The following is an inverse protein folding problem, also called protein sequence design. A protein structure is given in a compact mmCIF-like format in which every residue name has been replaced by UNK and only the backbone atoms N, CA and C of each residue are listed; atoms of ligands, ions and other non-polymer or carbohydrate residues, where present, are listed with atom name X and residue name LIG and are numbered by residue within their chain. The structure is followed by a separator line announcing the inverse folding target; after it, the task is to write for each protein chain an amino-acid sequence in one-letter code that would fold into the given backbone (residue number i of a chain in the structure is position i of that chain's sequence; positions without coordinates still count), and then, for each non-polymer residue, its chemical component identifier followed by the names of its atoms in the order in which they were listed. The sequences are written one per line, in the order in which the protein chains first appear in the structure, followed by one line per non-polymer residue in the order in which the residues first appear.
data_IF_423355875568
#
_entry.id   IF_423355875568
#
_cell.length_a   1.000
_cell.length_b   1.000
_cell.length_c   1.000
_cell.angle_alpha   90.00
_cell.angle_beta   90.00
_cell.angle_gamma   90.00
#
_symmetry.space_group_name_H-M   'P 1'
#
loop_
_entity.id
_entity.type
_entity.pdbx_description
1 polymer ?
#
# COMPACT_ATOMS: atom_id res chain seq x y z
N UNK A 1 -11.22 -10.97 -8.17
CA UNK A 1 -11.05 -11.71 -6.90
C UNK A 1 -9.72 -10.68 -6.31
N UNK A 2 -9.78 -10.52 -5.20
CA UNK A 2 -8.86 -9.74 -4.41
C UNK A 2 -8.33 -10.09 -3.64
N UNK A 3 -7.23 -9.83 -2.97
CA UNK A 3 -6.62 -10.46 -1.17
C UNK A 3 -5.96 -9.00 -0.33
N UNK A 4 -6.90 -9.47 1.00
CA UNK A 4 -6.64 -8.17 1.48
C UNK A 4 -5.32 -9.12 2.66
N UNK A 5 -4.10 -8.90 3.14
CA UNK A 5 -2.87 -9.29 4.21
C UNK A 5 -2.91 -8.13 5.53
N UNK A 6 -3.18 -8.88 6.64
CA UNK A 6 -2.60 -8.44 7.65
C UNK A 6 -1.96 -8.99 8.57
N UNK A 7 -0.64 -8.16 8.62
CA UNK A 7 0.19 -9.16 9.77
C UNK A 7 0.34 -8.31 10.65
N UNK A 8 0.58 -9.43 12.09
CA UNK A 8 0.79 -9.36 13.36
C UNK A 8 2.43 -8.93 13.90
N UNK A 9 2.62 -8.42 14.32
CA UNK A 9 4.20 -8.40 15.32
C UNK A 9 4.18 -7.91 16.59
N UNK A 10 4.14 -9.34 17.85
CA UNK A 10 4.62 -8.37 18.69
C UNK A 10 5.58 -9.34 19.47
N UNK A 11 6.09 -8.65 20.62
CA UNK A 11 7.21 -9.10 21.54
C UNK A 11 6.59 -10.35 22.50
N UNK A 12 7.26 -11.46 22.25
CA UNK A 12 6.93 -12.24 23.46
C UNK A 12 6.86 -11.83 24.98
N UNK A 13 6.23 -12.65 26.20
CA UNK A 13 6.72 -11.88 27.13
C UNK A 13 7.54 -13.57 27.69
N UNK A 14 8.72 -12.60 28.02
CA UNK A 14 9.72 -14.04 28.25
C UNK A 14 9.40 -14.47 29.95
N UNK A 15 9.06 -15.33 30.08
CA UNK A 15 9.09 -15.95 31.23
C UNK A 15 9.91 -17.02 31.08
N UNK A 16 11.19 -16.72 31.77
CA UNK A 16 12.45 -17.62 31.85
C UNK A 16 12.51 -17.16 33.58
N UNK A 17 11.98 -17.69 34.67
CA UNK A 17 12.62 -18.07 35.86
C UNK A 17 13.37 -19.52 35.78
N UNK A 18 14.67 -19.28 35.19
CA UNK A 18 15.69 -20.04 35.60
C UNK A 18 16.66 -20.24 36.84
N UNK A 19 15.76 -20.60 37.88
CA UNK A 19 16.85 -20.68 39.34
C UNK A 19 17.86 -21.70 38.63
N UNK A 20 19.06 -21.11 38.28
CA UNK A 20 20.32 -21.90 38.56
C UNK A 20 21.16 -20.97 39.02
N UNK A 21 21.66 -20.53 40.21
CA UNK A 21 22.90 -20.05 40.80
C UNK A 21 24.31 -20.31 40.13
N UNK A 22 24.65 -19.65 38.84
CA UNK A 22 26.09 -19.29 38.81
C UNK A 22 26.12 -17.81 37.92
N UNK A 23 26.71 -16.92 38.70
CA UNK A 23 27.00 -15.66 37.78
C UNK A 23 27.52 -15.34 36.60
N UNK A 24 26.58 -15.16 35.79
CA UNK A 24 26.29 -14.84 34.40
C UNK A 24 24.98 -13.79 33.49
N UNK A 25 24.77 -13.09 33.92
CA UNK A 25 23.36 -12.06 33.29
C UNK A 25 23.83 -11.52 32.16
N UNK A 26 23.96 -12.41 30.91
CA UNK A 26 23.61 -12.70 29.61
C UNK A 26 22.19 -11.90 29.42
N UNK A 27 21.88 -11.18 29.07
CA UNK A 27 20.34 -10.84 28.55
C UNK A 27 19.89 -11.04 26.81
N UNK A 28 19.25 -12.10 27.12
CA UNK A 28 18.85 -13.23 26.17
C UNK A 28 18.39 -11.62 25.19
N UNK A 29 18.14 -11.70 23.90
CA UNK A 29 17.67 -10.38 22.87
C UNK A 29 16.07 -11.02 22.90
N UNK A 30 15.13 -9.95 23.06
CA UNK A 30 13.89 -10.02 22.92
C UNK A 30 13.31 -11.12 22.07
N UNK A 31 12.49 -12.00 22.12
CA UNK A 31 11.70 -12.85 21.01
C UNK A 31 10.79 -12.22 20.83
N UNK A 32 10.57 -12.11 19.24
CA UNK A 32 9.36 -11.40 18.23
C UNK A 32 8.93 -12.63 17.83
N UNK A 33 6.96 -12.96 18.41
CA UNK A 33 6.14 -13.69 17.54
C UNK A 33 5.45 -12.70 16.32
N UNK A 34 5.38 -13.55 14.93
CA UNK A 34 4.67 -12.80 14.03
C UNK A 34 3.46 -14.03 13.37
N UNK A 35 2.43 -13.37 12.93
CA UNK A 35 1.23 -14.07 12.58
C UNK A 35 0.43 -13.11 11.75
N UNK A 36 -0.27 -13.65 10.40
CA UNK A 36 -0.28 -13.03 8.98
C UNK A 36 -1.77 -13.79 8.91
N UNK A 37 -2.58 -12.82 8.29
CA UNK A 37 -3.89 -13.18 7.96
C UNK A 37 -4.01 -12.79 6.48
N UNK A 38 -4.28 -13.50 6.01
CA UNK A 38 -5.00 -13.55 4.31
C UNK A 38 -6.18 -13.78 4.44
N UNK A 39 -7.00 -12.80 3.85
CA UNK A 39 -8.56 -12.90 3.54
C UNK A 39 -8.57 -12.86 2.15
N UNK A 40 -9.52 -13.89 0.93
CA UNK A 40 -9.26 -14.24 -0.32
C UNK A 40 -10.62 -13.24 -0.42
N UNK A 41 -10.90 -12.30 -1.32
CA UNK A 41 -12.27 -11.93 -1.37
C UNK A 41 -12.82 -12.38 -3.20
N UNK A 42 -14.25 -12.47 -2.84
CA UNK A 42 -14.89 -12.55 -4.40
C UNK A 42 -15.49 -11.69 -4.56
N UNK A 43 -14.98 -11.33 -5.97
CA UNK A 43 -15.31 -10.07 -6.51
C UNK A 43 -15.41 -8.64 -6.20
N UNK A 44 -14.19 -8.10 -5.28
CA UNK A 44 -14.09 -6.74 -4.55
C UNK A 44 -13.74 -5.92 -5.97
N UNK A 45 -14.31 -4.93 -5.89
CA UNK A 45 -14.15 -3.82 -6.33
C UNK A 45 -13.08 -2.54 -5.29
N UNK A 46 -12.30 -3.31 -4.21
CA UNK A 46 -11.38 -2.46 -3.21
C UNK A 46 -12.10 -1.38 -2.74
N UNK A 47 -13.09 -1.04 -2.90
CA UNK A 47 -14.02 -0.34 -1.94
C UNK A 47 -13.48 0.13 -0.16
N UNK A 48 -13.36 1.39 -0.11
CA UNK A 48 -13.58 1.74 1.62
C UNK A 48 -13.94 1.23 2.56
N UNK A 49 -15.23 1.05 2.09
CA UNK A 49 -15.85 -0.29 2.90
C UNK A 49 -15.39 -1.72 3.25
N UNK A 50 -15.20 -2.06 1.83
CA UNK A 50 -14.56 -3.31 1.72
C UNK A 50 -13.35 -3.70 2.91
N UNK A 51 -12.43 -2.64 2.43
CA UNK A 51 -11.07 -2.93 3.11
C UNK A 51 -11.44 -2.83 4.94
N UNK A 52 -12.42 -1.85 5.04
CA UNK A 52 -12.41 -1.92 6.75
C UNK A 52 -13.11 -3.15 6.64
N UNK A 53 -14.28 -3.79 6.41
CA UNK A 53 -14.28 -5.04 6.73
C UNK A 53 -13.81 -6.05 6.89
N UNK A 54 -12.94 -6.53 5.30
CA UNK A 54 -11.89 -7.40 5.63
C UNK A 54 -10.68 -7.22 6.55
N UNK A 55 -10.42 -5.74 7.06
CA UNK A 55 -9.83 -5.62 8.13
C UNK A 55 -10.24 -5.86 9.92
N UNK A 56 -11.76 -6.17 10.04
CA UNK A 56 -12.20 -6.30 10.86
C UNK A 56 -12.17 -7.39 11.19
N UNK A 57 -12.86 -8.78 9.94
CA UNK A 57 -12.82 -9.88 10.15
C UNK A 57 -11.17 -10.24 10.46
N UNK A 58 -9.78 -9.84 9.89
CA UNK A 58 -8.53 -10.17 10.09
C UNK A 58 -8.13 -9.27 11.64
N UNK A 59 -8.66 -8.84 12.16
CA UNK A 59 -8.38 -7.91 13.73
C UNK A 59 -9.47 -9.05 14.57
N UNK A 60 -10.43 -9.54 14.51
CA UNK A 60 -11.23 -10.15 14.90
C UNK A 60 -10.98 -11.53 15.29
N UNK A 61 -10.55 -12.38 14.01
CA UNK A 61 -9.60 -13.37 14.32
C UNK A 61 -8.23 -13.47 14.88
N UNK A 62 -7.12 -12.49 14.83
CA UNK A 62 -6.00 -12.45 15.11
C UNK A 62 -6.25 -11.88 16.60
N UNK A 63 -7.58 -11.19 17.18
CA UNK A 63 -8.07 -10.93 18.94
C UNK A 63 -8.22 -12.64 19.52
N UNK A 64 -8.62 -13.47 18.32
CA UNK A 64 -9.64 -14.57 18.92
C UNK A 64 -8.03 -15.67 19.10
N UNK A 65 -7.51 -15.62 18.33
CA UNK A 65 -6.50 -16.40 18.45
C UNK A 65 -4.94 -15.84 19.34
N UNK A 66 -5.02 -14.51 20.06
CA UNK A 66 -3.57 -13.86 20.55
C UNK A 66 -5.02 -13.05 21.44
N UNK A 67 -5.76 -13.61 22.10
CA UNK A 67 -6.62 -12.83 23.47
C UNK A 67 -5.92 -11.69 24.31
N UNK A 68 -4.47 -12.52 24.67
CA UNK A 68 -3.69 -11.45 25.68
C UNK A 68 -3.38 -10.23 24.75
N UNK A 69 -3.36 -9.89 24.05
CA UNK A 69 -2.79 -8.81 22.92
C UNK A 69 -3.99 -8.04 23.40
N UNK A 70 -3.43 -6.64 24.14
CA UNK A 70 -4.92 -5.74 24.44
C UNK A 70 -4.56 -4.26 23.55
N UNK A 71 -3.27 -4.22 23.07
CA UNK A 71 -2.58 -2.69 23.02
C UNK A 71 -2.34 -3.38 21.00
N UNK A 72 -2.65 -1.75 20.00
CA UNK A 72 -2.45 -1.96 19.13
C UNK A 72 -1.67 -1.01 18.30
N UNK A 73 -0.50 -1.46 17.42
CA UNK A 73 -0.10 -0.28 16.68
C UNK A 73 0.14 -0.52 15.28
N UNK A 74 -0.88 -0.03 14.39
CA UNK A 74 -1.46 -0.43 13.01
C UNK A 74 -0.05 0.37 12.00
N UNK A 75 -0.17 -0.40 10.79
CA UNK A 75 0.88 0.34 9.69
C UNK A 75 -0.13 -0.09 8.60
N UNK A 76 -0.35 0.76 7.72
CA UNK A 76 -0.47 0.70 6.13
C UNK A 76 0.24 1.17 5.17
N UNK A 77 -0.10 0.84 4.10
CA UNK A 77 0.39 1.25 2.91
C UNK A 77 -0.48 2.87 2.72
N UNK A 78 0.14 3.53 1.76
CA UNK A 78 -0.30 4.91 1.58
C UNK A 78 -1.37 4.52 0.01
N UNK A 79 -1.93 3.69 -0.30
CA UNK A 79 -3.26 3.33 -0.88
C UNK A 79 -4.78 4.02 -0.94
N UNK A 80 -5.23 4.56 -1.82
CA UNK A 80 -6.34 5.25 -2.38
C UNK A 80 -7.61 4.70 -1.04
N UNK A 81 -8.01 3.56 -1.27
CA UNK A 81 -8.82 3.03 -0.19
C UNK A 81 -8.50 2.72 1.79
N UNK A 82 -7.35 2.78 1.96
CA UNK A 82 -6.92 2.70 3.02
C UNK A 82 -6.68 4.58 3.41
N UNK A 83 -6.87 5.35 2.49
CA UNK A 83 -6.62 6.85 3.20
C UNK A 83 -7.96 7.92 2.81
N UNK A 84 -8.77 6.96 3.20
CA UNK A 84 -10.50 7.71 3.31
C UNK A 84 -10.49 8.78 4.74
N UNK A 85 -11.19 9.83 4.49
CA UNK A 85 -11.92 10.45 5.52
C UNK A 85 -12.09 9.59 6.99
N UNK A 86 -12.64 8.88 6.81
CA UNK A 86 -13.28 8.08 7.92
C UNK A 86 -12.85 7.11 8.69
N UNK A 87 -11.83 6.10 7.72
CA UNK A 87 -10.93 4.94 8.03
C UNK A 87 -10.23 5.05 9.43
N UNK A 88 -9.39 6.25 10.04
CA UNK A 88 -8.87 6.21 10.93
C UNK A 88 -10.01 6.34 12.26
N UNK A 89 -10.99 6.99 12.50
CA UNK A 89 -12.48 6.86 13.37
C UNK A 89 -12.70 5.22 13.35
N UNK A 90 -12.83 4.88 11.75
CA UNK A 90 -13.96 3.06 11.40
C UNK A 90 -12.75 2.64 12.41
N UNK A 91 -11.48 2.60 12.45
CA UNK A 91 -10.65 1.48 12.88
C UNK A 91 -10.41 1.67 14.50
N UNK A 92 -10.71 2.62 14.79
CA UNK A 92 -10.82 2.68 16.06
C UNK A 92 -11.84 2.06 16.93
N UNK A 93 -13.27 2.43 16.01
CA UNK A 93 -14.01 1.67 16.25
C UNK A 93 -14.19 0.03 16.53
N UNK A 94 -13.85 -0.25 15.59
CA UNK A 94 -13.56 -1.58 15.49
C UNK A 94 -12.52 -2.29 16.63
N UNK A 95 -11.74 -1.66 16.78
CA UNK A 95 -10.91 -1.88 17.85
C UNK A 95 -11.64 -1.91 19.17
N UNK A 96 -11.97 -0.86 19.64
CA UNK A 96 -13.04 -0.75 20.48
C UNK A 96 -14.19 -1.78 21.17
N UNK A 97 -14.53 -2.32 19.47
CA UNK A 97 -15.50 -3.32 19.72
C UNK A 97 -15.06 -4.79 20.10
N UNK A 98 -13.44 -4.68 19.97
CA UNK A 98 -12.96 -6.27 19.88
C UNK A 98 -12.07 -6.21 21.35
N UNK A 99 -12.28 -5.05 22.16
CA UNK A 99 -11.45 -4.49 23.26
C UNK A 99 -9.82 -4.68 23.08
N UNK A 100 -9.26 -3.97 22.14
CA UNK A 100 -8.50 -3.49 21.84
C UNK A 100 -8.12 -2.20 21.46
N UNK A 101 -7.16 -1.99 22.41
CA UNK A 101 -6.96 -0.13 22.66
C UNK A 101 -5.50 -0.07 21.08
N UNK A 102 -6.39 0.77 20.28
CA UNK A 102 -5.54 1.08 18.95
C UNK A 102 -4.77 2.62 19.54
N UNK A 103 -3.62 2.57 19.30
CA UNK A 103 -2.73 3.37 20.02
C UNK A 103 -2.45 4.39 18.75
N UNK A 104 -1.43 4.13 17.59
CA UNK A 104 -1.24 4.82 16.55
C UNK A 104 -1.42 4.33 15.14
N UNK A 105 -1.64 5.02 14.48
CA UNK A 105 -1.85 4.46 12.49
C UNK A 105 -1.09 5.47 11.66
N UNK A 106 -0.38 4.57 11.50
CA UNK A 106 1.04 5.38 10.18
C UNK A 106 0.52 4.47 9.38
N UNK A 107 1.10 5.77 8.05
CA UNK A 107 1.59 5.65 6.73
C UNK A 107 2.52 5.29 6.88
N UNK A 108 2.93 3.17 5.53
CA UNK A 108 4.25 3.33 5.02
C UNK A 108 4.67 4.26 4.21
N UNK A 109 5.75 5.42 4.33
CA UNK A 109 7.21 5.77 3.97
C UNK A 109 7.63 5.52 3.10
N UNK A 110 6.88 5.92 0.88
CA UNK A 110 8.29 5.71 0.60
C UNK A 110 10.20 5.06 0.56
N UNK A 111 10.22 5.36 1.43
CA UNK A 111 11.73 4.86 1.78
C UNK A 111 11.84 4.11 3.05
N UNK A 112 10.96 3.32 3.39
CA UNK A 112 10.64 2.49 4.45
C UNK A 112 11.06 1.24 4.21
N UNK A 113 11.05 0.96 3.59
CA UNK A 113 11.43 -0.37 2.42
C UNK A 113 10.01 -0.95 2.55
N UNK A 114 9.92 -2.40 2.00
CA UNK A 114 8.73 -2.97 1.73
C UNK A 114 8.38 -3.73 3.52
N UNK A 115 7.03 -4.00 3.11
CA UNK A 115 6.66 -4.55 4.91
C UNK A 115 6.37 -5.63 4.72
N UNK A 116 6.24 -6.09 6.08
CA UNK A 116 5.85 -7.83 6.18
C UNK A 116 4.81 -8.19 5.06
N UNK A 117 3.81 -7.25 4.97
CA UNK A 117 2.77 -8.01 4.01
C UNK A 117 2.79 -8.35 2.51
N UNK A 118 4.05 -6.92 2.00
CA UNK A 118 4.41 -7.48 0.72
C UNK A 118 5.30 -8.67 0.84
N UNK A 119 6.23 -9.02 1.72
CA UNK A 119 6.99 -10.66 2.03
C UNK A 119 6.23 -11.76 1.99
N UNK A 120 4.54 -11.97 2.90
CA UNK A 120 3.81 -12.45 2.74
C UNK A 120 3.08 -12.75 1.35
N UNK A 121 2.94 -11.40 0.37
CA UNK A 121 2.20 -11.72 -1.03
C UNK A 121 3.57 -12.36 -1.88
N UNK A 122 4.30 -12.23 -1.69
CA UNK A 122 5.58 -12.78 -2.50
C UNK A 122 5.37 -14.41 -2.31
N UNK A 123 5.68 -14.59 -0.72
CA UNK A 123 5.34 -16.11 -0.62
C UNK A 123 4.17 -16.87 -1.19
N UNK A 124 3.29 -16.11 -0.81
CA UNK A 124 1.66 -16.66 -1.64
C UNK A 124 1.59 -16.82 -2.83
N UNK A 125 2.54 -15.74 -3.42
CA UNK A 125 2.27 -16.09 -4.66
C UNK A 125 3.07 -16.87 -5.27
N UNK A 126 4.37 -17.43 -4.83
CA UNK A 126 4.99 -18.41 -4.94
C UNK A 126 4.23 -19.52 -5.11
N UNK A 127 3.41 -19.88 -4.02
CA UNK A 127 2.78 -21.27 -3.28
C UNK A 127 1.72 -21.34 -4.22
N UNK A 128 0.97 -20.39 -4.93
CA UNK A 128 -0.09 -20.90 -5.54
C UNK A 128 0.29 -21.05 -7.09
N UNK A 129 1.68 -20.40 -7.48
CA UNK A 129 2.19 -20.90 -8.51
C UNK A 129 2.45 -22.43 -8.86
N UNK A 130 3.30 -22.45 -7.61
CA UNK A 130 3.47 -24.36 -7.43
C UNK A 130 2.10 -24.99 -7.52
N UNK A 131 1.02 -24.87 -7.16
CA UNK A 131 -0.10 -25.32 -7.18
C UNK A 131 -1.06 -25.21 -8.72
N UNK A 132 -0.71 -24.26 -9.24
CA UNK A 132 -0.88 -24.10 -10.85
C UNK A 132 -0.02 -25.05 -11.66
N UNK A 133 1.09 -25.29 -11.46
CA UNK A 133 2.14 -26.06 -12.04
C UNK A 133 2.16 -27.51 -11.97
N UNK A 134 0.79 -28.17 -10.95
CA UNK A 134 0.51 -29.50 -10.72
C UNK A 134 -1.03 -29.40 -11.50
N UNK A 135 -0.82 -28.82 -12.53
CA UNK A 135 -2.33 -28.81 -13.18
C UNK A 135 -3.40 -28.34 -12.39
N UNK A 136 -3.63 -27.54 -11.64
CA UNK A 136 -4.55 -26.86 -10.95
C UNK A 136 -5.20 -25.44 -11.66
N UNK A 137 -6.27 -25.33 -11.53
CA UNK A 137 -6.41 -23.78 -11.95
C UNK A 137 -6.94 -22.45 -11.03
N UNK A 138 -7.10 -21.66 -10.81
CA UNK A 138 -7.16 -20.46 -10.22
C UNK A 138 -8.34 -19.80 -10.43
N UNK A 139 -9.82 -20.38 -10.47
CA UNK A 139 -10.92 -19.72 -11.33
C UNK A 139 -11.70 -18.94 -10.24
N UNK A 140 -11.31 -19.18 -9.20
CA UNK A 140 -12.40 -18.79 -7.55
C UNK A 140 -11.28 -18.29 -6.46
N UNK A 141 -12.21 -17.81 -5.37
CA UNK A 141 -11.47 -17.28 -4.08
C UNK A 141 -11.48 -18.36 -3.30
N UNK A 142 -12.07 -19.57 -3.67
CA UNK A 142 -11.62 -21.05 -2.94
C UNK A 142 -10.59 -21.85 -3.14
N UNK A 143 -9.89 -21.72 -4.49
CA UNK A 143 -8.97 -22.24 -5.81
C UNK A 143 -7.57 -20.98 -4.86
N UNK A 144 -7.52 -19.93 -4.75
CA UNK A 144 -6.93 -19.13 -3.84
C UNK A 144 -6.41 -19.20 -2.64
N UNK A 145 -7.53 -20.06 -1.76
CA UNK A 145 -7.42 -20.56 -0.53
C UNK A 145 -6.87 -21.93 -0.78
N UNK A 146 -6.98 -23.08 -1.35
CA UNK A 146 -6.24 -24.30 -1.37
C UNK A 146 -4.49 -24.01 -2.18
N UNK A 147 -4.99 -23.00 -3.26
CA UNK A 147 -3.70 -22.93 -3.69
C UNK A 147 -2.78 -22.10 -2.80
N UNK A 148 -2.89 -21.08 -2.05
CA UNK A 148 -2.02 -20.86 -0.95
C UNK A 148 -1.06 -21.97 0.72
N UNK A 149 -2.73 -22.94 0.49
CA UNK A 149 -2.29 -23.86 1.76
C UNK A 149 -1.91 -25.37 1.15
N UNK A 150 -1.52 -25.43 0.37
CA UNK A 150 -1.19 -26.03 -0.71
C UNK A 150 0.58 -26.49 -0.03
N UNK A 151 0.89 -27.61 -0.03
CA UNK A 151 2.26 -28.22 0.41
C UNK A 151 2.70 -27.90 1.86
N UNK A 152 1.57 -27.56 2.71
CA UNK A 152 1.65 -27.46 3.94
C UNK A 152 1.53 -25.59 4.48
N UNK A 153 1.48 -24.74 2.68
CA UNK A 153 0.57 -23.73 3.07
C UNK A 153 1.70 -22.50 3.23
N UNK A 154 1.58 -21.60 3.95
CA UNK A 154 2.56 -20.79 4.32
C UNK A 154 2.85 -20.48 5.74
N UNK A 155 4.14 -20.47 5.89
CA UNK A 155 4.85 -20.06 7.47
C UNK A 155 3.50 -19.26 8.43
N UNK A 156 3.25 -19.25 9.57
CA UNK A 156 2.61 -18.50 10.30
C UNK A 156 1.77 -17.63 9.66
N UNK A 157 0.37 -18.23 8.73
CA UNK A 157 -0.33 -17.84 8.21
C UNK A 157 -1.40 -18.23 7.69
N UNK A 158 -2.88 -17.82 8.10
CA UNK A 158 -4.16 -18.31 8.10
C UNK A 158 -4.97 -17.55 6.95
N UNK A 159 -5.57 -18.60 6.47
CA UNK A 159 -6.11 -17.80 5.14
C UNK A 159 -7.84 -18.17 4.97
N UNK A 160 -8.48 -17.22 4.90
CA UNK A 160 -9.98 -17.13 4.83
C UNK A 160 -10.67 -16.70 3.39
N UNK A 161 -11.56 -17.16 3.29
CA UNK A 161 -12.04 -16.98 1.94
C UNK A 161 -13.96 -16.14 2.70
N UNK A 162 -14.00 -15.24 2.16
CA UNK A 162 -14.99 -13.93 1.95
C UNK A 162 -15.55 -13.94 0.69
N UNK A 163 -17.20 -13.16 1.16
CA UNK A 163 -17.92 -12.82 -0.29
C UNK A 163 -18.50 -11.43 0.36
N UNK A 164 -18.28 -10.69 -0.54
CA UNK A 164 -19.24 -9.19 -0.13
C UNK A 164 -20.59 -9.27 -0.61
N UNK A 165 -21.36 -9.39 0.54
CA UNK A 165 -22.55 -9.34 0.24
C UNK A 165 -23.17 -8.42 -0.09
N UNK A 166 -23.99 -7.91 -1.25
CA UNK A 166 -24.85 -6.97 -1.89
C UNK A 166 -25.71 -5.95 -0.84
N UNK A 167 -25.82 -4.62 -1.03
CA UNK A 167 -26.49 -4.28 -0.04
C UNK A 167 -26.99 -4.32 2.08
N UNK A 168 -25.69 -5.39 2.08
CA UNK A 168 -25.27 -4.89 3.28
C UNK A 168 -23.93 -4.26 3.70
N UNK A 169 -24.29 -3.77 4.73
CA UNK A 169 -23.03 -2.95 5.40
C UNK A 169 -23.06 -2.02 4.91
N UNK A 170 -22.22 -0.87 6.06
CA UNK A 170 -22.47 0.49 6.41
C UNK A 170 -21.38 1.09 6.34
N UNK A 171 -21.32 2.37 6.10
CA UNK A 171 -19.94 3.17 6.41
C UNK A 171 -20.71 4.73 6.43
N UNK A 172 -20.28 5.14 7.41
CA UNK A 172 -20.45 6.89 7.90
C UNK A 172 -19.31 7.75 6.91
N UNK A 173 -19.86 8.46 6.04
CA UNK A 173 -19.01 9.52 5.31
C UNK A 173 -18.55 10.46 6.05
N UNK A 174 -17.18 10.32 7.05
CA UNK A 174 -16.78 11.73 7.51
C UNK A 174 -16.11 11.88 6.76
N UNK A 175 -15.83 13.52 7.18
CA UNK A 175 -14.05 14.35 6.42
C UNK A 175 -13.19 14.79 7.26
N UNK A 176 -12.44 14.31 6.76
CA UNK A 176 -11.17 15.16 7.95
C UNK A 176 -10.42 16.22 6.88
N UNK A 177 -10.61 16.99 7.18
CA UNK A 177 -9.49 17.99 5.95
C UNK A 177 -8.45 17.70 6.10
N UNK A 178 -7.49 17.49 4.97
CA UNK A 178 -6.43 17.62 4.34
C UNK A 178 -5.97 16.33 4.68
N UNK A 179 -6.62 14.84 5.08
CA UNK A 179 -6.22 13.72 5.49
C UNK A 179 -5.18 13.05 4.26
N UNK A 180 -5.48 13.25 2.79
CA UNK A 180 -4.24 12.92 2.48
C UNK A 180 -2.69 12.78 2.85
N UNK A 181 -2.37 14.18 3.62
CA UNK A 181 -1.47 14.91 4.10
C UNK A 181 -0.90 14.55 4.88
N UNK A 182 -1.68 13.94 6.44
CA UNK A 182 -1.34 13.08 7.52
C UNK A 182 -0.73 12.00 6.94
N UNK A 183 0.40 11.55 8.19
CA UNK A 183 1.05 10.25 8.07
C UNK A 183 1.05 9.57 8.81
N UNK A 184 0.96 9.90 9.87
CA UNK A 184 0.65 9.67 11.58
C UNK A 184 -0.43 10.00 11.94
N UNK A 185 -1.06 8.94 13.08
CA UNK A 185 -2.09 9.44 13.98
C UNK A 185 -2.04 8.93 15.62
N UNK A 186 -2.14 9.45 16.35
CA UNK A 186 -1.98 8.82 17.62
C UNK A 186 -3.35 9.13 18.08
N UNK A 187 -4.04 8.10 18.46
CA UNK A 187 -5.40 8.14 19.46
C UNK A 187 -5.12 8.59 20.91
N UNK A 188 -6.13 9.39 21.30
CA UNK A 188 -6.95 9.09 22.96
C UNK A 188 -7.66 8.55 23.32
N UNK A 189 -7.95 9.20 24.41
CA UNK A 189 -9.44 8.90 25.34
C UNK A 189 -10.73 9.83 24.15
N UNK A 190 -10.30 10.75 24.02
CA UNK A 190 -11.31 11.72 23.66
C UNK A 190 -10.79 12.27 22.63
N UNK A 191 -9.81 12.26 21.63
CA UNK A 191 -9.58 13.11 20.14
C UNK A 191 -8.54 11.96 20.15
N UNK A 192 -8.38 12.51 18.47
CA UNK A 192 -7.01 11.80 17.60
C UNK A 192 -5.95 12.77 17.67
N UNK A 193 -4.55 12.91 17.42
CA UNK A 193 -3.85 13.46 17.51
C UNK A 193 -3.12 13.37 16.21
N UNK A 194 -3.53 14.14 15.01
CA UNK A 194 -2.52 13.72 13.52
C UNK A 194 -1.60 14.86 13.36
N UNK A 195 -0.65 13.91 12.29
CA UNK A 195 0.81 14.71 12.26
C UNK A 195 0.74 14.51 10.63
N UNK A 196 1.66 15.43 9.94
CA UNK A 196 2.23 15.21 8.66
C UNK A 196 3.26 14.11 8.19
N UNK A 197 4.31 13.90 9.71
CA UNK A 197 5.16 13.42 9.84
C UNK A 197 5.36 13.33 11.29
N UNK A 198 5.61 11.51 11.22
CA UNK A 198 5.81 10.93 12.46
C UNK A 198 6.35 11.85 13.34
N UNK A 199 5.84 12.07 14.94
CA UNK A 199 6.73 13.10 15.61
C UNK A 199 7.07 13.87 15.72
N UNK A 200 7.10 14.99 14.86
CA UNK A 200 7.41 16.55 14.18
C UNK A 200 6.12 16.94 14.36
N UNK A 201 6.61 18.14 14.97
CA UNK A 201 5.84 18.95 15.69
C UNK A 201 4.46 19.13 16.30
N UNK A 202 3.97 19.99 16.49
CA UNK A 202 2.77 19.97 17.82
C UNK A 202 1.61 19.18 17.93
N UNK A 203 1.56 18.64 16.62
CA UNK A 203 0.35 18.04 15.59
C UNK A 203 -1.44 18.32 16.02
N UNK A 204 -2.17 18.30 15.02
CA UNK A 204 -3.21 18.60 15.07
C UNK A 204 -4.68 18.09 15.85
N UNK A 205 -4.95 18.58 16.71
CA UNK A 205 -6.14 17.48 17.44
C UNK A 205 -7.41 17.61 16.87
N UNK A 206 -7.86 16.48 17.13
CA UNK A 206 -9.25 15.91 16.21
C UNK A 206 -10.24 15.23 16.90
N UNK A 207 -11.38 16.02 17.45
CA UNK A 207 -12.13 15.75 18.31
C UNK A 207 -12.82 14.33 17.00
N UNK A 208 -12.98 13.11 18.16
CA UNK A 208 -13.90 11.92 17.69
C UNK A 208 -15.20 12.42 17.29
N UNK A 209 -15.75 12.02 15.94
CA UNK A 209 -16.99 11.74 15.45
C UNK A 209 -17.65 10.54 15.87
N UNK A 210 -19.23 10.93 16.49
CA UNK A 210 -20.77 9.82 16.09
C UNK A 210 -20.49 9.67 14.73
N UNK A 211 -19.83 7.83 14.54
CA UNK A 211 -19.56 7.36 13.27
C UNK A 211 -20.28 5.78 13.27
N UNK A 212 -21.13 5.09 12.73
CA UNK A 212 -21.31 4.24 12.64
C UNK A 212 -20.53 3.32 11.54
N UNK A 213 -20.36 1.68 11.34
CA UNK A 213 -19.79 1.41 10.46
C UNK A 213 -20.53 0.26 10.73
N UNK A 214 -20.97 -1.08 9.72
CA UNK A 214 -21.32 -2.07 9.48
C UNK A 214 -20.70 -3.28 8.60
N UNK A 215 -20.07 -4.55 8.48
CA UNK A 215 -19.19 -5.04 7.63
C UNK A 215 -20.20 -5.19 6.54
N UNK A 216 -19.44 -5.83 5.13
CA UNK A 216 -20.67 -5.82 4.42
C UNK A 216 -20.13 -7.37 3.55
N UNK A 217 -19.06 -8.20 4.59
CA UNK A 217 -18.20 -9.44 4.56
C UNK A 217 -19.14 -10.81 4.91
N UNK A 218 -19.25 -11.67 4.41
CA UNK A 218 -19.85 -13.31 5.04
C UNK A 218 -18.42 -14.09 4.74
N UNK A 219 -17.84 -14.66 5.83
CA UNK A 219 -16.63 -15.47 6.01
C UNK A 219 -17.75 -16.89 5.38
N UNK A 220 -17.24 -17.04 3.85
CA UNK A 220 -17.27 -18.42 3.32
C UNK A 220 -16.69 -19.39 3.47
N UNK A 221 -14.96 -19.15 4.03
CA UNK A 221 -14.24 -20.55 4.49
C UNK A 221 -13.75 -19.03 5.78
N UNK A 222 -13.57 -20.04 6.87
CA UNK A 222 -13.29 -19.71 7.74
C UNK A 222 -11.33 -19.59 7.87
N UNK A 223 -10.83 -18.53 8.93
CA UNK A 223 -9.05 -19.10 8.65
C UNK A 223 -8.90 -20.64 9.75
N UNK A 224 -8.60 -21.42 8.97
CA UNK A 224 -9.09 -23.15 9.83
C UNK A 224 -8.17 -22.89 10.72
N UNK A 225 -8.90 -22.97 11.98
CA UNK A 225 -8.41 -24.02 13.25
C UNK A 225 -8.23 -25.29 13.32
N UNK A 226 -7.24 -25.33 13.74
CA UNK A 226 -6.41 -26.69 13.80
C UNK A 226 -6.99 -28.45 13.39
N UNK A 227 -7.02 -28.44 12.55
CA UNK A 227 -7.81 -29.98 11.89
C UNK A 227 -6.53 -30.59 12.12
N UNK A 228 -6.19 -31.27 13.09
CA UNK A 228 -5.01 -32.69 13.28
C UNK A 228 -5.33 -33.39 11.73
N UNK A 229 -4.28 -33.13 11.21
CA UNK A 229 -4.26 -34.18 10.00
C UNK A 229 -4.22 -35.44 10.29
N UNK A 230 -5.31 -35.63 10.92
CA UNK A 230 -5.68 -37.30 10.70
C UNK A 230 -5.78 -37.83 9.25
N UNK A 231 -4.68 -38.57 8.72
CA UNK A 231 -4.29 -39.28 7.69
C UNK A 231 -5.44 -39.32 6.95
N UNK A 232 -5.71 -38.85 5.47
CA UNK A 232 -5.89 -39.13 4.24
C UNK A 232 -4.67 -40.54 3.42
N UNK A 233 -4.78 -41.27 3.66
CA UNK A 233 -3.78 -42.34 3.08
C UNK A 233 -4.07 -42.68 2.01
N UNK A 234 -3.63 -41.84 0.57
CA UNK A 234 -2.49 -41.94 -0.28
C UNK A 234 -1.69 -41.89 -0.13
N UNK A 235 -1.00 -43.26 -0.15
CA UNK A 235 1.39 -43.35 0.36
C UNK A 235 1.88 -42.41 -1.06
N UNK A 236 2.30 -41.01 -0.23
CA UNK A 236 3.01 -40.23 -0.72
C UNK A 236 4.46 -41.10 -1.20
N UNK A 237 4.56 -41.04 -2.41
CA UNK A 237 5.73 -41.54 -3.06
C UNK A 237 6.50 -40.86 -2.16
N UNK A 238 7.79 -41.14 -1.51
CA UNK A 238 8.63 -40.25 -0.76
C UNK A 238 9.52 -40.02 -1.73
N UNK A 239 9.23 -38.83 -2.37
CA UNK A 239 10.85 -37.92 -2.83
C UNK A 239 11.34 -36.63 -2.03
N UNK A 240 12.77 -37.29 -1.86
CA UNK A 240 13.82 -37.09 -1.06
C UNK A 240 13.53 -35.38 -0.53
N UNK A 241 13.25 -34.73 -1.78
CA UNK A 241 12.97 -32.66 -1.66
C UNK A 241 12.20 -32.23 -0.71
N UNK A 242 11.35 -33.21 0.17
CA UNK A 242 10.95 -32.72 1.58
C UNK A 242 12.10 -32.29 2.43
N UNK A 243 13.06 -32.30 2.52
CA UNK A 243 14.14 -31.34 3.01
C UNK A 243 14.23 -30.14 2.83
N UNK A 244 13.72 -29.83 1.62
CA UNK A 244 14.02 -28.42 0.92
C UNK A 244 13.20 -27.47 0.56
N UNK A 245 12.20 -27.83 1.44
CA UNK A 245 10.89 -26.94 1.21
C UNK A 245 10.72 -26.07 2.10
N UNK A 246 11.38 -26.13 3.36
CA UNK A 246 11.39 -25.56 4.30
C UNK A 246 12.98 -24.19 4.55
N UNK A 247 13.18 -24.60 3.37
CA UNK A 247 14.86 -23.50 3.07
C UNK A 247 14.06 -22.19 2.62
N UNK A 248 14.54 -21.01 3.03
CA UNK A 248 14.22 -19.81 2.85
C UNK A 248 15.15 -19.62 1.44
N UNK A 249 14.47 -19.02 0.37
CA UNK A 249 15.13 -18.72 -0.61
C UNK A 249 15.82 -17.05 -0.85
N UNK A 250 17.11 -17.10 -1.53
CA UNK A 250 16.86 -15.44 -1.60
C UNK A 250 16.16 -14.79 -2.72
N UNK A 251 15.62 -13.57 -2.23
CA UNK A 251 14.78 -13.03 -3.08
C UNK A 251 15.52 -12.03 -4.38
N UNK A 252 16.65 -12.30 -4.36
CA UNK A 252 17.56 -11.69 -5.12
C UNK A 252 17.65 -12.56 -6.80
N UNK A 253 17.35 -11.52 -7.80
CA UNK A 253 17.15 -12.69 -9.01
C UNK A 253 18.60 -13.26 -9.31
N UNK A 254 17.85 -14.75 -9.61
CA UNK A 254 19.01 -16.20 -10.36
C UNK A 254 20.10 -15.87 -9.45
N UNK A 255 20.18 -15.81 -7.68
CA UNK A 255 20.57 -16.14 -6.76
C UNK A 255 20.63 -17.70 -6.29
N UNK A 256 20.98 -18.96 -6.14
CA UNK A 256 20.08 -20.04 -5.94
C UNK A 256 20.74 -20.52 -4.25
N UNK A 257 20.87 -19.18 -3.61
CA UNK A 257 21.35 -19.31 -2.31
C UNK A 257 19.73 -19.94 -1.57
N UNK A 258 20.28 -20.94 -0.49
CA UNK A 258 18.35 -21.06 0.14
C UNK A 258 19.52 -21.50 1.82
N UNK A 259 18.40 -21.06 2.45
CA UNK A 259 18.31 -20.68 4.15
C UNK A 259 17.70 -21.44 4.72
N UNK A 260 17.98 -22.00 6.56
CA UNK A 260 17.30 -22.53 7.12
C UNK A 260 16.80 -21.55 7.99
N UNK A 261 16.63 -20.53 8.44
CA UNK A 261 17.01 -19.43 9.24
C UNK A 261 16.57 -18.09 8.42
N UNK A 262 16.18 -16.74 9.12
CA UNK A 262 15.68 -15.55 8.26
C UNK A 262 17.02 -14.86 9.27
N UNK A 263 17.61 -15.35 9.95
CA UNK A 263 18.87 -14.72 10.26
C UNK A 263 20.01 -14.80 9.50
N UNK A 264 20.17 -15.75 9.10
CA UNK A 264 20.90 -16.14 7.52
C UNK A 264 20.72 -15.10 6.05
N UNK A 265 19.60 -15.71 5.90
CA UNK A 265 18.80 -15.12 4.45
C UNK A 265 19.50 -12.92 5.09
N UNK A 266 19.01 -12.33 5.85
CA UNK A 266 19.39 -11.56 6.07
C UNK A 266 21.16 -11.24 6.31
N UNK A 267 21.66 -11.98 7.14
CA UNK A 267 23.35 -11.86 6.92
C UNK A 267 23.82 -11.92 5.70
N UNK A 268 23.23 -13.24 5.00
CA UNK A 268 23.85 -13.38 3.32
C UNK A 268 23.38 -12.07 2.48
N UNK A 269 22.06 -11.38 2.68
CA UNK A 269 21.87 -10.46 1.70
C UNK A 269 22.51 -8.85 2.34
N UNK A 270 22.67 -8.88 3.53
CA UNK A 270 23.59 -7.79 4.27
C UNK A 270 25.04 -7.85 3.99
N UNK A 271 26.06 -9.32 3.44
CA UNK A 271 27.16 -9.12 3.05
C UNK A 271 26.88 -9.49 1.60
N UNK A 272 26.01 -9.34 0.93
CA UNK A 272 25.77 -9.03 -0.55
C UNK A 272 26.61 -10.34 -1.28
N UNK A 273 26.59 -11.64 -0.46
CA UNK A 273 27.65 -12.29 -1.40
C UNK A 273 26.38 -13.66 -2.39
N UNK A 274 25.82 -13.24 -3.05
CA UNK A 274 24.91 -13.99 -4.05
C UNK A 274 25.47 -15.22 -5.14
N UNK A 275 24.80 -16.25 -4.73
CA UNK A 275 25.15 -17.49 -5.38
C UNK A 275 24.77 -17.32 -7.03
N UNK A 276 25.60 -16.61 -8.35
CA UNK A 276 24.10 -16.37 -9.12
C UNK A 276 25.24 -17.03 -10.40
N UNK A 277 24.74 -17.99 -10.91
CA UNK A 277 25.30 -18.94 -11.95
C UNK A 277 26.25 -18.09 -13.46
N UNK A 278 27.33 -18.11 -13.57
CA UNK A 278 27.83 -17.11 -14.61
C UNK A 278 27.56 -17.00 -15.80
N UNK A 279 26.36 -18.09 -16.36
CA UNK A 279 25.65 -18.41 -17.39
C UNK A 279 24.12 -18.34 -17.71
N UNK A 280 24.02 -16.69 -18.09
CA UNK A 280 23.62 -16.45 -18.77
C UNK A 280 23.38 -15.17 -19.57
N UNK A 281 22.74 -15.05 -20.91
CA UNK A 281 22.91 -14.01 -22.40
C UNK A 281 22.53 -12.62 -21.57
N UNK A 282 23.37 -12.14 -21.51
CA UNK A 282 23.16 -10.34 -21.20
C UNK A 282 22.41 -9.87 -22.15
N UNK A 283 20.99 -9.70 -21.42
CA UNK A 283 20.20 -8.59 -22.34
C UNK A 283 20.73 -7.29 -22.06
N UNK A 284 20.61 -6.53 -23.23
CA UNK A 284 20.54 -5.30 -23.13
C UNK A 284 20.29 -4.40 -21.45
N UNK A 285 19.13 -5.00 -21.08
CA UNK A 285 18.64 -4.30 -19.66
C UNK A 285 19.67 -4.52 -18.88
N UNK A 286 20.42 -5.68 -18.97
CA UNK A 286 21.31 -6.15 -17.33
C UNK A 286 22.43 -5.49 -17.92
N UNK A 287 23.16 -5.18 -18.88
CA UNK A 287 24.10 -4.49 -19.23
C UNK A 287 23.71 -3.02 -18.66
N UNK A 288 22.53 -2.38 -18.91
CA UNK A 288 22.18 -1.09 -18.21
C UNK A 288 22.05 -0.82 -16.92
N UNK A 289 21.42 -1.97 -16.41
CA UNK A 289 21.82 -1.81 -14.80
C UNK A 289 23.43 -2.34 -14.36
N UNK A 290 24.40 -3.12 -15.05
CA UNK A 290 25.26 -3.41 -14.54
C UNK A 290 26.03 -2.31 -14.30
N UNK A 291 26.00 -1.14 -15.81
CA UNK A 291 26.89 0.05 -15.93
C UNK A 291 26.21 1.07 -14.94
N UNK A 292 24.68 1.04 -14.69
CA UNK A 292 24.08 2.15 -13.37
C UNK A 292 24.55 2.03 -12.14
N UNK A 293 24.85 0.26 -11.94
CA UNK A 293 25.58 -0.01 -10.46
C UNK A 293 26.79 0.32 -10.27
N UNK A 294 27.77 0.23 -11.60
CA UNK A 294 28.75 0.92 -11.55
C UNK A 294 29.22 2.43 -11.54
N UNK A 295 28.35 3.04 -12.02
CA UNK A 295 28.47 4.13 -12.30
C UNK A 295 28.06 4.55 -10.41
N UNK A 296 27.28 4.32 -10.03
CA UNK A 296 26.63 4.31 -8.53
C UNK A 296 27.82 4.23 -7.59
N UNK A 297 28.51 2.85 -7.48
CA UNK A 297 29.37 3.00 -7.31
C UNK A 297 30.70 3.81 -7.49
N UNK A 298 31.32 4.11 -8.30
CA UNK A 298 32.45 4.41 -8.79
C UNK A 298 32.30 6.54 -8.75
N UNK A 299 30.86 7.18 -8.60
CA UNK A 299 30.53 7.84 -7.84
C UNK A 299 30.08 8.11 -6.01
N UNK A 300 30.00 7.15 -6.06
CA UNK A 300 29.77 7.42 -4.06
C UNK A 300 31.16 6.91 -3.79
N UNK A 301 32.22 5.90 -4.31
CA UNK A 301 33.44 5.81 -4.05
C UNK A 301 34.22 7.61 -4.19
N UNK A 302 33.76 8.38 -4.87
CA UNK A 302 34.57 9.65 -5.16
C UNK A 302 33.85 10.24 -4.20
N UNK A 303 32.55 10.08 -4.07
CA UNK A 303 31.71 11.05 -3.03
C UNK A 303 32.01 10.97 -1.15
N UNK A 304 32.49 9.56 -1.07
CA UNK A 304 33.16 9.14 0.52
C UNK A 304 34.63 10.25 0.16
N UNK A 305 35.07 9.73 -0.33
CA UNK A 305 36.71 10.14 -0.69
C UNK A 305 36.79 11.78 -0.14
N UNK A 306 35.80 12.15 -0.92
CA UNK A 306 35.60 13.56 -0.69
C UNK A 306 34.85 14.00 0.77
N UNK A 307 33.87 13.06 1.30
CA UNK A 307 33.62 13.54 2.64
C UNK A 307 34.35 13.48 3.61
N UNK A 308 35.34 11.98 3.56
CA UNK A 308 35.96 11.63 4.47
C UNK A 308 37.33 12.50 4.57
N UNK A 309 37.18 13.21 3.57
CA UNK A 309 38.92 14.21 3.89
C UNK A 309 37.91 15.59 4.14
N UNK A 310 36.88 15.88 4.29
CA UNK A 310 36.07 16.61 4.74
C UNK A 310 35.90 16.76 6.18
N UNK A 311 35.57 15.46 6.29
CA UNK A 311 35.24 14.77 8.12
C UNK A 311 36.86 14.95 8.61
N UNK A 312 38.00 14.58 8.28
CA UNK A 312 39.25 14.90 8.79
C UNK A 312 39.58 15.74 8.84
N UNK A 313 39.58 16.76 7.96
CA UNK A 313 39.77 18.48 8.01
C UNK A 313 38.87 19.34 9.15
N UNK A 314 38.05 18.84 9.68
CA UNK A 314 37.11 19.31 10.84
C UNK A 314 37.09 18.85 11.85
N UNK A 315 37.22 19.43 13.46
CA UNK A 315 37.28 18.81 14.42
C UNK A 315 35.62 18.99 14.60
N UNK A 316 35.44 17.97 14.85
CA UNK A 316 33.21 17.98 14.66
C UNK A 316 32.87 18.05 16.36
N UNK A 317 33.36 18.74 17.22
CA UNK A 317 33.32 18.44 18.64
C UNK A 317 32.50 20.34 18.78
N UNK A 318 32.22 21.11 17.97
CA UNK A 318 31.85 22.34 18.10
C UNK A 318 30.94 23.08 16.75
N UNK A 319 30.06 21.75 15.80
CA UNK A 319 29.66 22.35 14.49
C UNK A 319 28.08 23.05 15.07
N UNK A 320 28.08 24.04 15.62
CA UNK A 320 26.60 24.85 15.69
C UNK A 320 26.13 25.03 14.35
N UNK A 321 24.96 24.29 14.15
CA UNK A 321 24.55 23.87 12.97
C UNK A 321 23.56 25.34 12.85
N UNK A 322 23.21 26.57 13.72
CA UNK A 322 22.29 27.36 13.77
C UNK A 322 23.07 28.42 13.19
N UNK A 323 24.24 28.67 13.06
CA UNK A 323 25.03 29.69 12.52
C UNK A 323 25.25 29.24 10.94
N UNK A 324 24.63 28.24 10.23
CA UNK A 324 24.93 27.89 9.22
C UNK A 324 24.16 29.00 8.45
N UNK A 325 24.24 30.33 7.13
CA UNK A 325 23.63 30.50 6.08
C UNK A 325 22.73 29.94 5.50
N UNK A 326 22.63 28.57 6.15
CA UNK A 326 21.63 28.00 5.22
C UNK A 326 20.89 27.07 6.28
N UNK A 327 21.02 27.66 7.25
CA UNK A 327 20.07 27.34 8.55
C UNK A 327 18.56 27.45 8.45
N UNK A 328 18.55 28.97 8.29
CA UNK A 328 17.10 29.70 8.13
C UNK A 328 16.44 28.89 7.03
N UNK A 329 16.95 28.18 5.99
CA UNK A 329 16.60 26.91 4.85
C UNK A 329 15.65 25.78 5.17
N UNK A 330 16.46 25.34 6.34
CA UNK A 330 16.04 23.93 6.76
C UNK A 330 15.18 23.87 7.94
N UNK A 331 15.56 25.22 8.89
CA UNK A 331 14.78 25.58 10.14
C UNK A 331 13.63 26.36 10.27
N UNK A 332 13.11 26.88 8.79
CA UNK A 332 11.57 26.59 8.54
C UNK A 332 10.59 25.33 8.22
N UNK A 333 9.86 25.67 9.26
CA UNK A 333 8.62 24.71 9.22
C UNK A 333 8.25 24.35 7.71
N UNK A 334 8.61 22.95 7.44
CA UNK A 334 8.02 22.46 5.88
C UNK A 334 9.27 22.35 5.02
N UNK A 335 10.48 22.60 4.77
CA UNK A 335 11.39 21.91 3.93
C UNK A 335 11.44 21.02 3.43
N UNK A 336 11.43 20.11 4.16
CA UNK A 336 11.34 18.77 3.66
C UNK A 336 9.86 18.08 3.61
N UNK A 337 8.88 19.26 3.69
CA UNK A 337 7.25 18.58 3.69
C UNK A 337 7.16 19.28 2.05
N UNK A 338 6.26 18.37 1.26
CA UNK A 338 5.66 18.56 -0.28
C UNK A 338 4.87 19.55 0.42
N UNK A 339 5.16 21.14 -0.41
CA UNK A 339 4.48 21.77 -0.82
C UNK A 339 3.37 21.88 -1.50
N UNK A 340 2.14 21.57 -0.89
CA UNK A 340 0.69 21.81 -1.60
C UNK A 340 1.15 22.60 -3.10
N UNK A 341 0.60 21.73 -4.72
CA UNK A 341 0.63 22.63 -5.48
C UNK A 341 -0.72 23.42 -5.32
N UNK A 342 -0.27 25.12 -5.25
CA UNK A 342 -1.54 25.94 -5.45
C UNK A 342 -2.49 25.20 -6.68
N UNK A 343 -3.77 25.17 -5.88
CA UNK A 343 -4.74 24.67 -6.62
C UNK A 343 -5.33 25.74 -7.27
N UNK A 344 -5.00 26.32 -8.21
CA UNK A 344 -6.11 27.12 -8.90
C UNK A 344 -7.04 26.79 -9.48
N UNK A 345 -8.37 26.59 -8.77
CA UNK A 345 -9.49 26.26 -9.16
C UNK A 345 -9.67 26.85 -10.45
N UNK A 346 -10.52 25.96 -11.23
CA UNK A 346 -10.59 26.33 -13.00
C UNK A 346 -12.13 27.90 -12.37
N UNK A 347 -11.85 28.70 -12.99
CA UNK A 347 -12.88 29.90 -13.06
C UNK A 347 -14.28 29.00 -13.82
N UNK A 348 -15.55 29.88 -13.02
CA UNK A 348 -16.67 29.39 -13.76
C UNK A 348 -17.11 30.00 -15.14
N UNK A 349 -15.69 30.47 -15.83
CA UNK A 349 -15.99 31.23 -16.86
C UNK A 349 -15.46 30.14 -17.98
N UNK A 350 -14.71 29.24 -17.35
CA UNK A 350 -13.39 28.29 -18.47
C UNK A 350 -14.79 26.83 -17.94
N UNK A 351 -15.27 26.67 -17.08
CA UNK A 351 -16.27 25.81 -16.83
C UNK A 351 -17.51 25.57 -17.99
N UNK A 352 -17.93 26.92 -18.06
CA UNK A 352 -19.04 27.30 -18.86
C UNK A 352 -18.70 27.24 -20.09
N UNK A 353 -17.53 27.94 -20.68
CA UNK A 353 -16.42 27.71 -22.03
C UNK A 353 -16.88 25.89 -22.46
N UNK A 354 -16.14 25.19 -21.00
CA UNK A 354 -15.97 23.64 -21.87
C UNK A 354 -16.98 23.19 -21.86
N UNK A 355 -18.12 23.26 -21.42
CA UNK A 355 -19.88 22.71 -21.33
C UNK A 355 -20.03 23.07 -22.86
N UNK A 356 -20.19 24.68 -23.21
CA UNK A 356 -20.69 25.04 -24.53
C UNK A 356 -19.78 24.21 -25.59
N UNK A 357 -18.60 23.89 -25.64
CA UNK A 357 -17.77 23.04 -26.19
C UNK A 357 -17.85 21.97 -26.20
N UNK A 358 -18.44 20.99 -25.42
CA UNK A 358 -19.19 19.55 -25.18
C UNK A 358 -20.06 19.73 -25.65
N UNK A 359 -21.24 20.50 -25.47
CA UNK A 359 -22.66 19.88 -26.14
C UNK A 359 -22.67 20.72 -27.71
N UNK A 360 -21.75 21.17 -28.38
CA UNK A 360 -21.26 21.73 -29.85
C UNK A 360 -20.86 20.60 -30.02
N UNK A 361 -19.34 19.72 -29.75
CA UNK A 361 -19.21 19.10 -30.45
C UNK A 361 -20.04 17.73 -30.51
N UNK A 362 -21.16 17.20 -29.30
CA UNK A 362 -21.80 16.49 -29.98
C UNK A 362 -22.85 16.35 -31.39
N UNK A 363 -23.26 18.09 -31.53
CA UNK A 363 -24.07 18.51 -32.87
C UNK A 363 -23.55 18.41 -34.08
N UNK A 364 -22.25 18.44 -33.60
CA UNK A 364 -21.15 18.41 -34.58
C UNK A 364 -20.47 16.89 -35.13
N UNK A 365 -20.71 15.85 -34.51
CA UNK A 365 -19.76 14.84 -34.68
C UNK A 365 -17.71 14.52 -34.19
N UNK A 366 -17.74 15.79 -33.89
CA UNK A 366 -16.18 15.92 -33.89
C UNK A 366 -15.34 15.84 -32.27
N UNK A 367 -15.33 14.73 -31.94
CA UNK A 367 -13.98 14.43 -30.33
C UNK A 367 -13.29 16.02 -30.22
N UNK A 368 -13.35 16.92 -29.66
CA UNK A 368 -12.25 17.76 -29.55
C UNK A 368 -11.58 17.18 -27.89
N UNK A 369 -9.57 16.95 -28.41
CA UNK A 369 -9.30 16.45 -27.44
C UNK A 369 -8.89 17.68 -26.35
N UNK A 370 -8.76 16.91 -25.20
CA UNK A 370 -8.18 18.31 -24.16
C UNK A 370 -7.02 19.59 -24.64
N UNK A 371 -5.93 18.67 -25.86
CA UNK A 371 -5.26 19.98 -25.58
C UNK A 371 -5.74 20.94 -26.56
N UNK A 372 -6.84 20.57 -27.46
CA UNK A 372 -7.78 21.48 -28.97
C UNK A 372 -8.38 22.64 -27.50
N UNK A 373 -9.00 21.46 -26.83
CA UNK A 373 -9.68 22.58 -25.74
C UNK A 373 -9.24 23.51 -25.02
N UNK A 374 -7.68 23.49 -24.42
CA UNK A 374 -6.82 24.07 -24.13
C UNK A 374 -6.48 25.11 -25.09
N UNK A 375 -6.05 24.75 -25.90
CA UNK A 375 -5.68 25.47 -27.05
C UNK A 375 -6.85 26.85 -27.87
N UNK A 376 -8.20 26.56 -27.34
CA UNK A 376 -9.23 27.15 -27.39
C UNK A 376 -9.31 28.37 -26.14
N UNK A 377 -8.98 27.77 -25.04
CA UNK A 377 -9.04 28.67 -24.28
C UNK A 377 -7.82 29.69 -23.66
N UNK A 378 -6.68 29.27 -24.88
CA UNK A 378 -5.86 30.51 -25.00
C UNK A 378 -5.88 30.98 -26.10
N UNK A 379 -6.51 30.91 -26.91
CA UNK A 379 -6.84 31.48 -28.23
C UNK A 379 -8.37 32.67 -28.54
N UNK A 380 -9.36 32.03 -27.72
CA UNK A 380 -10.32 32.43 -28.01
C UNK A 380 -10.63 34.13 -27.40
N UNK A 381 -11.05 34.60 -28.25
CA UNK A 381 -11.41 36.17 -28.06
C UNK A 381 -13.02 36.54 -27.92
N UNK A 382 -13.19 37.70 -27.57
CA UNK A 382 -14.96 37.97 -27.35
C UNK A 382 -14.86 38.90 -29.02
N UNK A 383 -15.74 39.68 -28.83
CA UNK A 383 -16.57 40.48 -29.77
C UNK A 383 -15.68 41.60 -29.70
N UNK A 384 -15.06 42.20 -29.17
CA UNK A 384 -14.21 43.60 -28.95
C UNK A 384 -13.09 42.99 -28.97
N UNK A 385 -12.65 41.86 -29.53
CA UNK A 385 -11.06 41.15 -30.20
C UNK A 385 -9.88 40.99 -28.60
N UNK A 386 -10.66 41.51 -27.65
CA UNK A 386 -9.73 40.97 -26.35
C UNK A 386 -10.24 39.44 -26.32
N UNK A 387 -8.74 39.13 -25.47
CA UNK A 387 -8.60 37.85 -24.98
C UNK A 387 -9.98 37.04 -23.67
N UNK A 388 -10.63 36.56 -24.25
CA UNK A 388 -12.23 35.73 -23.27
C UNK A 388 -11.52 35.31 -21.88
N UNK A 389 -10.26 34.65 -22.02
CA UNK A 389 -9.64 34.21 -21.17
C UNK A 389 -8.01 35.27 -20.66
N UNK A 390 -8.18 35.38 -18.82
CA UNK A 390 -6.71 35.81 -18.63
C UNK A 390 -6.19 34.48 -18.19
N UNK A 391 -4.61 35.33 -18.22
CA UNK A 391 -3.63 33.95 -18.03
C UNK A 391 -3.59 33.39 -16.57
N UNK A 392 -4.15 34.21 -15.74
CA UNK A 392 -4.47 33.44 -14.55
C UNK A 392 -5.40 31.99 -14.31
N UNK A 393 -6.57 32.41 -15.70
CA UNK A 393 -7.64 31.65 -15.71
C UNK A 393 -6.87 30.18 -16.48
N UNK A 394 -5.87 30.25 -17.13
CA UNK A 394 -5.42 28.92 -18.30
C UNK A 394 -5.47 27.91 -17.45
N UNK A 395 -6.43 27.00 -17.95
CA UNK A 395 -6.18 25.96 -17.37
C UNK A 395 -5.17 25.08 -17.75
N UNK A 396 -4.57 24.54 -16.75
CA UNK A 396 -3.96 22.63 -17.30
C UNK A 396 -4.42 21.63 -17.33
N UNK A 397 -3.71 21.22 -18.35
CA UNK A 397 -4.65 20.25 -19.05
C UNK A 397 -4.98 18.88 -18.27
N UNK A 398 -4.07 18.73 -17.25
CA UNK A 398 -5.01 17.89 -16.02
C UNK A 398 -6.24 18.33 -15.98
N UNK A 399 -6.45 19.56 -15.49
CA UNK A 399 -7.77 20.26 -15.05
C UNK A 399 -8.83 19.78 -16.22
N UNK A 400 -8.53 20.23 -17.27
CA UNK A 400 -9.08 19.92 -18.42
C UNK A 400 -9.61 18.47 -18.54
N UNK A 401 -8.51 17.45 -18.99
CA UNK A 401 -9.18 15.84 -18.64
C UNK A 401 -9.83 15.65 -17.59
N UNK A 402 -9.50 16.56 -16.57
CA UNK A 402 -10.81 16.28 -15.27
C UNK A 402 -11.76 16.95 -15.68
N UNK A 403 -12.38 17.65 -16.00
CA UNK A 403 -13.39 18.45 -16.32
C UNK A 403 -14.24 17.67 -17.02
N UNK A 404 -13.28 17.22 -18.68
CA UNK A 404 -14.10 16.70 -19.74
C UNK A 404 -15.04 15.18 -19.24
N UNK A 405 -13.99 14.56 -18.47
CA UNK A 405 -15.25 13.73 -17.55
C UNK A 405 -15.98 13.65 -16.79
N UNK A 406 -16.14 14.93 -15.80
CA UNK A 406 -17.47 14.87 -15.33
C UNK A 406 -18.38 15.05 -15.87
N UNK A 407 -17.97 16.54 -17.37
CA UNK A 407 -19.37 16.61 -18.26
C UNK A 407 -19.86 15.64 -18.83
N UNK A 408 -18.99 14.47 -19.38
CA UNK A 408 -18.87 13.29 -19.97
C UNK A 408 -20.11 13.11 -18.52
N UNK A 409 -19.61 12.58 -17.96
CA UNK A 409 -20.83 11.51 -16.58
C UNK A 409 -22.22 12.76 -16.61
N UNK A 410 -21.86 13.69 -16.46
CA UNK A 410 -23.34 14.48 -16.14
C UNK A 410 -24.40 14.64 -17.80
N UNK A 411 -23.47 14.01 -18.52
CA UNK A 411 -24.51 13.84 -19.57
C UNK A 411 -25.14 12.40 -20.23
N UNK A 412 -24.21 11.58 -19.47
CA UNK A 412 -24.46 10.51 -19.61
C UNK A 412 -24.60 9.52 -21.04
N UNK A 413 -23.78 9.07 -21.58
CA UNK A 413 -23.60 8.37 -22.35
C UNK A 413 -22.91 7.07 -21.41
N UNK A 414 -23.26 5.99 -21.58
CA UNK A 414 -23.22 4.58 -21.16
C UNK A 414 -22.59 4.51 -22.16
N UNK A 415 -21.24 3.87 -22.19
CA UNK A 415 -20.58 2.84 -23.83
C UNK A 415 -22.01 1.97 -24.09
N UNK A 416 -22.37 1.47 -23.48
CA UNK A 416 -23.33 0.47 -24.41
C UNK A 416 -24.68 1.29 -25.09
N UNK A 417 -24.51 2.76 -24.52
CA UNK A 417 -25.68 3.52 -25.73
C UNK A 417 -25.15 4.05 -27.34
N UNK A 418 -23.96 4.29 -27.23
CA UNK A 418 -22.91 4.27 -28.18
C UNK A 418 -23.01 2.74 -28.96
N UNK A 419 -22.55 2.09 -28.38
CA UNK A 419 -23.11 0.88 -29.03
C UNK A 419 -24.01 0.29 -29.61
N UNK A 420 -25.23 0.61 -28.85
CA UNK A 420 -26.02 0.61 -29.61
C UNK A 420 -26.37 1.18 -30.87
N UNK A 421 -26.73 2.29 -30.88
CA UNK A 421 -26.37 3.40 -31.88
C UNK A 421 -25.80 2.93 -33.01
N UNK A 422 -24.38 2.38 -32.55
CA UNK A 422 -23.42 1.86 -34.26
C UNK A 422 -24.14 0.96 -34.72
N UNK A 423 -25.22 -0.19 -33.96
CA UNK A 423 -25.82 -1.51 -34.27
C UNK A 423 -26.78 -0.83 -34.86
N UNK A 424 -27.07 -0.34 -34.83
CA UNK A 424 -28.58 0.28 -35.33
C UNK A 424 -28.01 0.93 -36.85
N UNK A 425 -27.23 1.96 -36.86
CA UNK A 425 -26.80 2.30 -37.95
C UNK A 425 -26.47 1.36 -39.08
N UNK A 426 -25.57 0.20 -38.43
CA UNK A 426 -25.48 -0.90 -39.39
C UNK A 426 -26.25 -1.43 -39.75
N UNK A 427 -28.02 -1.76 -39.08
CA UNK A 427 -28.69 -2.10 -39.93
C UNK A 427 -29.51 -1.76 -40.65
N UNK A 428 -29.39 -0.69 -40.92
CA UNK A 428 -30.14 0.04 -42.36
C UNK A 428 -29.32 0.70 -43.33
N UNK A 429 -27.91 -0.19 -43.44
CA UNK A 429 -27.52 -0.28 -44.87
C UNK A 429 -27.91 -1.84 -45.42
#
# INVERSE_FOLDING_TARGET
MSVLVGSFVWKDSTTKLSNTATTTTSLSPPTYSTESYIVAITDAAQTELDTLSAGEIITKQFKTDYSHIKKLHKRTDNAGNFSSHATPEVEKLICERLNIELLTRDYSEVQKGKDICDRVCGVAKARMRSWIATGNDLLNAIDIKEGMEYAGGINNTKIAVVEIVPDQGHLDKTSIPNVSTLRSIRYTSDHMKVYKASNIGTGISIPYKQIDFETNMRIMSPFDCSIDKQQSSTIPKQRNDRKHHFLILCPVSDCTASFESNADLESHIAANLHNVPDKQRRTANDIARLHLTELIRTTAIDSQQQVTSIFHSQDMSHIDLTKSVHYEKFSSVGWGLRSRKHRNPMSENVKNFMEKLWIGSRKSHSKLTPQQIQQQIRTKRDDNGEKLFQTNEYSTLSQIKYRSRKIARKHDVTPKQELIAEIMEMNTE
#
